data_IF_394947134138
#
_entry.id   IF_394947134138
#
_cell.length_a   1.000
_cell.length_b   1.000
_cell.length_c   1.000
_cell.angle_alpha   90.00
_cell.angle_beta   90.00
_cell.angle_gamma   90.00
#
_symmetry.space_group_name_H-M   'P 1'
#
loop_
_entity.id
_entity.type
_entity.pdbx_description
1 polymer ?
#
# COMPACT_ATOMS: atom_id res chain seq x y z
N UNK A 1 -8.63 12.91 -9.70
CA UNK A 1 -7.72 13.21 -11.04
C UNK A 1 -8.13 13.79 -12.18
N UNK A 2 -8.20 15.03 -12.13
CA UNK A 2 -8.71 15.94 -13.00
C UNK A 2 -8.13 15.56 -14.28
N UNK A 3 -8.52 16.19 -15.47
CA UNK A 3 -7.98 16.73 -16.53
C UNK A 3 -6.28 16.72 -16.91
N UNK A 4 -5.79 17.13 -15.77
CA UNK A 4 -4.71 17.58 -15.76
C UNK A 4 -3.14 16.60 -16.18
N UNK A 5 -3.35 15.19 -16.07
CA UNK A 5 -2.61 14.15 -16.76
C UNK A 5 -2.83 13.24 -17.76
N UNK A 6 -2.04 13.21 -18.78
CA UNK A 6 -2.58 12.21 -20.26
C UNK A 6 -2.83 10.29 -19.28
N UNK A 7 -3.70 9.85 -20.01
CA UNK A 7 -4.01 9.07 -20.04
C UNK A 7 -3.12 7.90 -19.29
N UNK A 8 -1.94 7.67 -20.29
CA UNK A 8 -0.62 6.71 -19.37
C UNK A 8 -0.01 7.25 -18.60
N UNK A 9 -0.12 8.46 -18.04
CA UNK A 9 0.51 8.74 -16.89
C UNK A 9 -0.54 7.91 -15.81
N UNK A 10 -1.93 8.26 -15.68
CA UNK A 10 -3.20 7.74 -14.84
C UNK A 10 -2.59 6.16 -14.55
N UNK A 11 -2.80 5.43 -15.78
CA UNK A 11 -2.70 4.52 -16.06
C UNK A 11 -1.48 3.84 -15.00
N UNK A 12 -0.44 4.81 -14.92
CA UNK A 12 1.01 4.19 -14.31
C UNK A 12 1.15 4.38 -13.04
N UNK A 13 0.34 5.62 -12.57
CA UNK A 13 -0.21 5.99 -11.38
C UNK A 13 -1.31 4.40 -10.49
N UNK A 14 -2.34 4.30 -11.30
CA UNK A 14 -2.83 3.51 -11.11
C UNK A 14 -2.59 2.15 -10.36
N UNK A 15 -1.58 1.71 -11.35
CA UNK A 15 -0.82 0.22 -11.10
C UNK A 15 -0.02 0.05 -9.80
N UNK A 16 0.87 1.40 -9.95
CA UNK A 16 1.50 1.34 -8.74
C UNK A 16 0.50 1.58 -7.53
N UNK A 17 -0.21 2.47 -7.46
CA UNK A 17 -1.16 2.72 -6.47
C UNK A 17 -2.18 1.39 -5.83
N UNK A 18 -2.57 0.78 -6.98
CA UNK A 18 -3.05 -0.46 -6.64
C UNK A 18 -2.41 -1.78 -6.10
N UNK A 19 -1.04 -1.39 -6.17
CA UNK A 19 -0.09 -2.95 -5.55
C UNK A 19 0.22 -2.22 -4.51
N UNK A 20 0.19 -0.97 -4.23
CA UNK A 20 0.45 -0.36 -2.81
C UNK A 20 -0.45 -0.89 -1.56
N UNK A 21 -1.79 -0.69 -2.62
CA UNK A 21 -3.00 -0.45 -1.55
C UNK A 21 -3.25 -2.43 -1.24
N UNK A 22 -2.63 -3.34 -1.58
CA UNK A 22 -2.99 -4.76 -1.81
C UNK A 22 -2.65 -5.02 -0.50
N UNK A 23 -3.19 -5.75 0.10
CA UNK A 23 -3.19 -6.34 1.22
C UNK A 23 -1.85 -7.04 1.62
N UNK A 24 -0.75 -6.69 2.30
CA UNK A 24 0.72 -8.03 2.41
C UNK A 24 -0.19 -8.71 3.67
N UNK A 25 1.02 -10.23 3.96
CA UNK A 25 1.27 -10.47 4.81
C UNK A 25 2.04 -10.55 5.51
N UNK A 26 1.05 -10.13 7.19
CA UNK A 26 2.05 -9.63 8.30
C UNK A 26 3.37 -10.83 8.82
N UNK A 27 4.61 -10.70 8.96
CA UNK A 27 5.64 -11.29 9.16
C UNK A 27 5.27 -11.79 10.80
N UNK A 28 4.69 -10.62 11.14
CA UNK A 28 4.37 -11.44 12.83
C UNK A 28 3.39 -12.28 13.09
N UNK A 29 2.15 -12.22 12.61
CA UNK A 29 1.21 -13.21 12.61
C UNK A 29 0.54 -13.73 11.60
N UNK A 30 0.94 -13.32 10.60
CA UNK A 30 0.61 -14.50 9.04
C UNK A 30 -0.60 -14.01 8.40
N UNK A 31 -1.49 -12.91 9.01
CA UNK A 31 -2.24 -12.68 8.37
C UNK A 31 -2.33 -11.44 7.40
N UNK A 32 -2.81 -11.27 6.26
CA UNK A 32 -2.59 -10.48 5.63
C UNK A 32 -3.96 -9.50 5.59
N UNK A 33 -3.36 -8.44 6.39
CA UNK A 33 -4.02 -7.44 7.07
C UNK A 33 -2.68 -6.48 7.13
N UNK A 34 -1.72 -5.98 6.50
CA UNK A 34 -0.82 -5.30 7.01
C UNK A 34 -1.74 -3.88 5.45
N UNK A 35 -1.36 -3.26 5.94
CA UNK A 35 -1.27 -1.52 5.23
C UNK A 35 -0.23 -0.67 5.35
N UNK A 36 -0.13 0.01 4.61
CA UNK A 36 0.89 1.27 4.17
C UNK A 36 0.17 2.35 4.64
N UNK A 37 0.90 3.10 5.99
CA UNK A 37 0.68 4.35 6.20
C UNK A 37 1.06 5.38 5.90
N UNK A 38 2.47 5.14 5.80
CA UNK A 38 3.36 6.22 5.08
C UNK A 38 4.39 5.50 3.96
N UNK A 39 5.43 6.96 4.11
CA UNK A 39 6.71 6.04 3.61
C UNK A 39 7.48 5.31 3.98
N UNK A 40 8.31 3.91 3.34
CA UNK A 40 8.61 2.75 4.19
C UNK A 40 7.62 2.63 5.05
N UNK A 41 6.74 2.64 5.98
CA UNK A 41 5.98 2.68 7.02
C UNK A 41 4.18 1.49 7.12
N UNK A 42 4.89 0.43 7.51
CA UNK A 42 3.83 -0.83 7.06
C UNK A 42 3.04 -0.79 8.90
N UNK A 43 1.65 -0.84 9.01
CA UNK A 43 1.21 -1.52 9.84
C UNK A 43 0.20 -2.83 9.77
N UNK A 44 0.12 -3.37 10.54
CA UNK A 44 -0.77 -4.15 10.70
C UNK A 44 -1.66 -4.20 12.17
N UNK A 45 -3.10 -4.28 11.28
CA UNK A 45 -4.53 -4.21 11.49
C UNK A 45 -4.42 -4.98 12.68
N UNK A 46 -4.38 -6.42 13.01
CA UNK A 46 -3.98 -7.45 13.51
C UNK A 46 -3.32 -7.48 14.99
N UNK A 47 -2.06 -7.14 14.75
CA UNK A 47 -1.18 -7.35 15.85
C UNK A 47 -0.42 -5.50 16.37
N UNK A 48 -1.27 -4.50 15.70
CA UNK A 48 -1.25 -3.79 15.73
C UNK A 48 0.53 -3.00 15.42
N UNK A 49 1.27 -4.09 14.83
CA UNK A 49 2.68 -3.71 14.60
C UNK A 49 3.09 -2.87 13.28
N UNK A 50 3.91 -2.00 13.97
CA UNK A 50 4.39 -1.24 12.91
C UNK A 50 5.93 -1.54 12.04
N UNK A 51 6.26 -1.45 11.36
CA UNK A 51 7.48 -1.95 10.23
C UNK A 51 7.65 -0.94 9.26
N UNK A 52 9.08 -0.49 9.58
CA UNK A 52 9.91 0.10 8.18
C UNK A 52 10.45 -0.81 7.77
N UNK A 53 9.72 -0.49 6.60
CA UNK A 53 10.02 -1.59 5.31
C UNK A 53 9.88 -1.02 4.37
#
# INVERSE_FOLDING_TARGET
>A
MGSHYGKKIRERVKKATAEQKKLHACPQCGKKRVKRVGFALWKCRSCAAEFAG
#
